data_IF_947665906806
#
_entry.id   IF_947665906806
#
_cell.length_a   1.000
_cell.length_b   1.000
_cell.length_c   1.000
_cell.angle_alpha   90.00
_cell.angle_beta   90.00
_cell.angle_gamma   90.00
#
_symmetry.space_group_name_H-M   'P 1'
#
loop_
_entity.id
_entity.type
_entity.pdbx_description
1 polymer ?
#
# COMPACT_ATOMS: atom_id res chain seq x y z
N UNK A 1 1.95 38.72 30.30
CA UNK A 1 3.44 38.73 30.43
C UNK A 1 3.37 39.31 28.52
N UNK A 2 3.85 40.44 27.97
CA UNK A 2 3.82 40.41 26.55
C UNK A 2 5.56 40.21 26.50
N UNK A 3 5.70 39.71 25.34
CA UNK A 3 7.08 39.59 24.73
C UNK A 3 6.90 39.48 23.18
N UNK A 4 7.08 40.77 23.00
CA UNK A 4 7.69 41.32 21.49
C UNK A 4 8.83 41.51 21.23
N UNK A 5 9.66 41.03 20.33
CA UNK A 5 11.23 40.92 20.00
C UNK A 5 11.05 40.61 18.08
N UNK A 6 11.66 40.82 17.17
CA UNK A 6 11.98 42.03 16.42
C UNK A 6 11.81 41.35 14.71
N UNK A 7 11.40 42.03 14.06
CA UNK A 7 11.67 41.83 12.33
C UNK A 7 12.66 42.97 12.23
N UNK A 8 13.14 42.03 11.45
CA UNK A 8 14.18 42.28 10.55
C UNK A 8 14.20 42.00 9.14
N UNK A 9 13.97 43.32 8.12
CA UNK A 9 13.64 43.65 6.81
C UNK A 9 14.99 44.17 6.33
N UNK A 10 15.99 43.62 5.51
CA UNK A 10 17.03 43.68 4.67
C UNK A 10 16.47 44.50 3.81
N UNK A 11 16.44 45.73 3.26
CA UNK A 11 16.31 46.76 2.11
C UNK A 11 17.24 46.47 1.65
N UNK A 12 17.18 46.00 -0.21
CA UNK A 12 18.23 46.20 -0.60
C UNK A 12 17.78 47.06 -1.66
N UNK A 13 17.96 48.50 -1.99
CA UNK A 13 18.18 48.96 -3.05
C UNK A 13 18.94 49.03 -4.34
N UNK A 14 18.71 48.93 -4.97
CA UNK A 14 20.09 48.74 -6.64
C UNK A 14 19.44 49.47 -7.40
N UNK A 15 20.40 50.17 -7.74
CA UNK A 15 20.24 51.52 -8.98
C UNK A 15 19.86 51.31 -10.39
N UNK A 16 18.70 52.04 -11.36
CA UNK A 16 18.50 51.82 -12.55
C UNK A 16 20.12 52.40 -13.42
N UNK A 17 20.30 51.34 -14.31
CA UNK A 17 21.49 51.95 -15.13
C UNK A 17 20.70 51.42 -16.59
N UNK A 18 20.35 52.50 -17.12
CA UNK A 18 19.84 52.05 -18.90
C UNK A 18 21.29 52.02 -19.49
N UNK A 19 21.49 50.31 -20.78
CA UNK A 19 22.45 51.44 -21.54
C UNK A 19 21.43 49.69 -22.67
N UNK A 20 21.40 50.57 -23.57
CA UNK A 20 21.03 49.80 -24.77
C UNK A 20 21.96 49.21 -25.65
N UNK A 21 22.93 47.98 -26.08
CA UNK A 21 23.40 47.50 -26.82
C UNK A 21 22.58 46.19 -27.55
N UNK A 22 22.46 45.99 -28.44
CA UNK A 22 21.96 44.39 -28.76
C UNK A 22 23.05 43.80 -29.87
N UNK A 23 23.34 42.42 -28.96
CA UNK A 23 23.93 41.17 -29.58
C UNK A 23 23.12 40.52 -28.92
N UNK A 24 22.93 39.48 -30.82
CA UNK A 24 22.09 37.76 -30.01
C UNK A 24 23.27 37.04 -29.39
N UNK A 25 22.68 35.96 -29.20
CA UNK A 25 23.06 34.80 -29.20
C UNK A 25 22.88 33.78 -27.62
N UNK A 26 22.02 32.97 -27.87
CA UNK A 26 21.81 31.61 -26.97
C UNK A 26 21.11 31.53 -25.42
N UNK A 27 19.95 31.98 -25.34
CA UNK A 27 19.13 31.61 -24.32
C UNK A 27 18.83 30.05 -24.10
N UNK A 28 20.25 29.76 -23.30
CA UNK A 28 20.02 28.19 -22.79
C UNK A 28 19.28 28.45 -21.79
N UNK A 29 17.47 27.97 -21.82
CA UNK A 29 17.11 27.91 -21.15
C UNK A 29 16.92 26.96 -20.50
N UNK A 30 17.53 27.45 -19.26
CA UNK A 30 17.60 26.51 -17.71
C UNK A 30 16.76 26.00 -17.73
N UNK A 31 16.16 24.65 -17.91
CA UNK A 31 15.41 23.87 -17.43
C UNK A 31 15.80 23.66 -15.98
N UNK A 32 14.79 23.87 -15.34
CA UNK A 32 14.79 24.04 -13.68
C UNK A 32 14.40 22.44 -13.77
N UNK A 33 16.02 22.10 -13.02
CA UNK A 33 15.85 20.65 -12.38
C UNK A 33 14.45 20.50 -11.37
N UNK A 34 13.89 19.60 -11.91
CA UNK A 34 12.62 19.28 -11.24
C UNK A 34 13.08 19.13 -10.11
N UNK A 35 13.44 19.51 -9.08
CA UNK A 35 13.54 18.93 -7.46
C UNK A 35 12.61 17.87 -7.14
N UNK A 36 13.30 16.57 -7.87
CA UNK A 36 12.15 15.89 -7.40
C UNK A 36 12.20 15.84 -5.74
N UNK A 37 10.81 16.77 -5.09
CA UNK A 37 10.48 16.72 -3.65
C UNK A 37 11.07 15.14 -3.08
N UNK A 38 12.17 15.32 -2.60
CA UNK A 38 12.20 14.03 -1.44
C UNK A 38 10.94 13.10 -1.04
N UNK A 39 10.32 12.29 -1.43
CA UNK A 39 8.84 11.60 -1.14
C UNK A 39 9.42 11.49 -0.09
N UNK A 40 8.78 12.07 1.14
CA UNK A 40 8.79 11.81 2.75
C UNK A 40 8.55 10.17 3.31
N UNK A 41 8.51 10.05 3.93
CA UNK A 41 7.35 9.11 4.75
C UNK A 41 6.31 9.72 5.21
N UNK A 42 4.86 9.08 4.16
CA UNK A 42 3.49 9.00 4.20
C UNK A 42 3.10 8.68 5.26
N UNK A 43 2.12 9.90 5.92
CA UNK A 43 1.65 9.74 6.85
C UNK A 43 0.81 8.81 7.34
N UNK A 44 0.07 8.26 6.25
CA UNK A 44 -0.73 7.23 5.71
C UNK A 44 -0.58 6.51 4.71
N UNK A 45 -0.43 5.46 4.99
CA UNK A 45 -0.17 4.50 3.78
C UNK A 45 -0.63 2.78 4.11
N UNK A 46 -0.95 2.16 3.05
CA UNK A 46 -1.06 0.47 3.02
C UNK A 46 -0.18 -0.36 1.87
N UNK A 47 0.06 -1.61 2.02
CA UNK A 47 0.52 -2.14 1.13
C UNK A 47 -0.69 -3.53 0.88
N UNK A 48 -1.26 -4.05 -0.18
CA UNK A 48 -2.12 -4.53 -0.44
C UNK A 48 -1.26 -6.46 -0.82
N UNK A 49 -1.69 -6.91 0.21
CA UNK A 49 -1.61 -8.31 -0.12
C UNK A 49 -2.18 -9.30 -0.98
N UNK A 50 -2.16 -9.95 -1.76
CA UNK A 50 -2.93 -10.72 -2.71
C UNK A 50 -2.22 -12.56 -2.79
N UNK A 51 -2.76 -13.72 -1.89
CA UNK A 51 -2.13 -14.68 -2.41
C UNK A 51 -3.07 -15.55 -3.60
N UNK A 52 -2.51 -16.28 -4.57
CA UNK A 52 -2.74 -16.76 -6.29
C UNK A 52 -2.28 -18.66 -5.52
N UNK A 53 -3.47 -19.10 -5.81
CA UNK A 53 -3.09 -20.80 -6.08
C UNK A 53 -3.66 -20.88 -7.59
N UNK A 54 -2.54 -20.79 -9.00
CA UNK A 54 -2.78 -20.91 -9.84
C UNK A 54 -3.06 -22.45 -10.50
N UNK A 55 -2.93 -23.52 -9.63
CA UNK A 55 -3.62 -24.83 -9.85
C UNK A 55 -5.10 -25.17 -9.92
N UNK A 56 -5.62 -24.20 -8.74
CA UNK A 56 -7.05 -24.28 -8.32
C UNK A 56 -8.06 -23.02 -9.13
N UNK A 57 -7.21 -22.39 -9.25
CA UNK A 57 -7.87 -20.95 -9.62
C UNK A 57 -8.35 -19.84 -8.77
N UNK A 58 -7.82 -19.81 -7.51
CA UNK A 58 -7.93 -19.59 -6.63
C UNK A 58 -7.38 -18.05 -5.74
N UNK A 59 -7.64 -16.64 -5.84
CA UNK A 59 -7.34 -15.81 -5.69
C UNK A 59 -7.89 -15.11 -4.34
N UNK A 60 -7.20 -14.27 -3.30
CA UNK A 60 -7.90 -14.05 -2.47
C UNK A 60 -8.00 -12.65 -2.74
N UNK A 61 -9.36 -11.87 -1.62
CA UNK A 61 -9.12 -10.84 -1.73
C UNK A 61 -7.92 -10.14 -1.04
N UNK A 62 -8.24 -8.53 -0.97
CA UNK A 62 -7.07 -7.77 -0.74
C UNK A 62 -7.05 -7.89 0.63
N UNK A 63 -5.83 -8.09 1.38
CA UNK A 63 -5.55 -8.17 2.56
C UNK A 63 -4.88 -6.79 2.93
N UNK A 64 -4.84 -6.38 3.44
CA UNK A 64 -3.87 -4.59 3.63
C UNK A 64 -3.43 -4.84 5.11
N UNK A 65 -1.85 -4.76 4.99
CA UNK A 65 -1.24 -4.04 6.10
C UNK A 65 -0.59 -2.25 6.13
N UNK A 66 -0.48 -1.85 6.75
CA UNK A 66 0.49 -0.44 6.89
C UNK A 66 0.45 0.28 8.18
N UNK A 67 -0.11 1.78 8.05
CA UNK A 67 -0.04 2.95 8.73
C UNK A 67 -1.17 3.84 8.59
N UNK A 68 -1.80 3.97 9.59
CA UNK A 68 -2.77 5.49 9.52
C UNK A 68 -2.58 6.52 10.77
N UNK A 69 -2.23 8.12 10.82
CA UNK A 69 -2.38 8.96 11.80
C UNK A 69 -3.35 9.02 12.77
N UNK A 70 -4.16 8.05 12.77
CA UNK A 70 -5.49 8.39 13.41
C UNK A 70 -5.99 7.05 14.42
N UNK A 71 -5.62 7.37 15.61
CA UNK A 71 -5.99 6.25 16.70
C UNK A 71 -7.89 5.18 16.17
N UNK A 72 -8.39 6.48 16.12
CA UNK A 72 -9.66 5.90 15.46
C UNK A 72 -10.23 4.74 14.69
N UNK A 73 -8.93 5.21 13.12
CA UNK A 73 -9.10 4.84 12.43
C UNK A 73 -8.52 3.31 12.19
N UNK A 74 -7.47 3.17 13.04
CA UNK A 74 -6.99 1.63 13.28
C UNK A 74 -7.73 0.83 13.52
N UNK A 75 -8.83 0.69 14.29
CA UNK A 75 -9.88 0.04 15.00
C UNK A 75 -11.12 -0.01 13.79
N UNK A 76 -11.12 1.29 13.37
CA UNK A 76 -12.21 0.78 11.87
C UNK A 76 -12.18 0.85 10.96
N UNK A 77 -10.67 0.53 10.64
CA UNK A 77 -10.34 0.31 9.38
C UNK A 77 -9.40 -1.51 9.38
N UNK A 78 -9.67 -2.12 10.72
CA UNK A 78 -9.41 -3.77 10.80
C UNK A 78 -10.76 -4.52 11.12
N UNK A 79 -10.89 -5.30 9.67
CA UNK A 79 -11.63 -6.02 9.36
C UNK A 79 -11.73 -7.51 9.25
N UNK A 80 -12.18 -8.02 9.86
CA UNK A 80 -12.48 -9.24 10.75
C UNK A 80 -12.18 -10.66 9.33
N UNK A 81 -11.59 -11.31 9.39
CA UNK A 81 -12.12 -12.32 8.64
C UNK A 81 -13.04 -13.33 8.88
N UNK A 82 -13.45 -13.50 7.96
CA UNK A 82 -14.72 -14.70 7.92
C UNK A 82 -13.89 -15.97 8.48
N UNK A 83 -14.60 -16.95 9.30
CA UNK A 83 -14.28 -18.46 8.71
C UNK A 83 -14.26 -18.69 7.83
N UNK A 84 -13.76 -20.13 7.40
CA UNK A 84 -14.07 -20.76 5.74
C UNK A 84 -15.22 -21.73 6.18
N UNK A 85 -16.33 -21.18 5.53
CA UNK A 85 -17.65 -22.36 5.26
C UNK A 85 -17.40 -23.95 5.26
N UNK A 86 -16.38 -24.41 5.47
CA UNK A 86 -15.99 -25.52 5.71
C UNK A 86 -15.56 -25.70 3.46
N UNK A 87 -14.97 -26.49 3.27
CA UNK A 87 -14.46 -26.52 1.58
C UNK A 87 -12.98 -26.15 1.38
N UNK A 88 -13.06 -25.76 -0.10
CA UNK A 88 -12.02 -25.19 -0.65
C UNK A 88 -11.83 -23.54 -0.03
N UNK A 89 -10.49 -23.03 0.34
CA UNK A 89 -9.95 -22.01 1.09
C UNK A 89 -8.90 -21.84 0.26
N UNK A 90 -8.28 -20.23 0.22
CA UNK A 90 -7.27 -20.02 0.15
C UNK A 90 -7.17 -18.66 1.06
N UNK A 91 -6.56 -18.45 2.13
CA UNK A 91 -6.63 -17.05 2.50
C UNK A 91 -5.60 -16.28 3.14
N UNK A 92 -5.19 -15.08 3.36
CA UNK A 92 -4.31 -14.32 4.10
C UNK A 92 -5.34 -13.78 5.24
N UNK A 93 -4.39 -13.99 6.70
CA UNK A 93 -4.94 -12.65 8.00
C UNK A 93 -3.67 -12.35 8.77
N UNK A 94 -4.29 -11.75 9.25
CA UNK A 94 -3.55 -11.06 10.66
C UNK A 94 -4.12 -11.71 11.84
N UNK A 95 -3.36 -12.46 12.78
CA UNK A 95 -3.87 -13.20 13.88
C UNK A 95 -3.24 -11.93 14.86
N UNK A 96 -4.81 -11.80 15.70
CA UNK A 96 -4.76 -10.97 17.12
C UNK A 96 -3.34 -9.47 16.83
N UNK A 97 -4.31 -8.91 15.37
CA UNK A 97 -3.11 -7.30 15.32
C UNK A 97 -3.22 -6.66 17.12
N UNK A 98 -2.30 -5.78 17.01
CA UNK A 98 -2.10 -4.95 18.17
C UNK A 98 -3.63 -3.72 17.79
N UNK A 99 -4.15 -3.40 19.12
CA UNK A 99 -5.39 -2.16 19.14
C UNK A 99 -6.71 -2.98 18.97
N UNK A 100 -6.18 -4.33 18.62
CA UNK A 100 -8.03 -4.93 18.39
C UNK A 100 -8.28 -5.95 19.06
N UNK A 101 -9.42 -6.47 19.30
CA UNK A 101 -9.87 -8.25 20.16
C UNK A 101 -9.12 -9.09 19.17
N UNK A 102 -8.95 -10.46 20.29
CA UNK A 102 -8.20 -11.20 19.66
C UNK A 102 -9.31 -11.76 18.86
N UNK A 103 -8.53 -12.37 17.44
CA UNK A 103 -8.83 -12.69 16.23
C UNK A 103 -8.30 -12.97 14.55
N UNK A 104 -8.87 -13.21 13.88
CA UNK A 104 -8.53 -13.01 12.57
C UNK A 104 -8.83 -12.16 11.84
N UNK A 105 -7.71 -11.32 11.01
CA UNK A 105 -8.46 -10.01 10.42
C UNK A 105 -7.43 -10.05 9.02
N UNK A 106 -8.48 -8.72 8.32
CA UNK A 106 -7.85 -8.63 6.67
C UNK A 106 -7.29 -7.62 6.38
N UNK A 107 -7.38 -6.74 7.88
CA UNK A 107 -6.30 -5.51 7.72
C UNK A 107 -5.48 -5.84 9.12
N UNK A 108 -4.45 -4.65 9.32
CA UNK A 108 -3.84 -4.92 10.39
C UNK A 108 -3.58 -3.12 10.40
N UNK A 109 -3.45 -2.36 10.72
CA UNK A 109 -3.19 -1.03 10.76
C UNK A 109 -2.48 -0.80 12.37
N UNK A 110 -1.36 0.07 11.92
CA UNK A 110 -0.85 0.67 13.46
C UNK A 110 0.51 1.98 13.21
N UNK A 111 0.44 2.41 14.17
CA UNK A 111 1.77 3.07 13.84
C UNK A 111 2.77 3.01 14.34
N UNK A 112 3.93 3.23 13.48
CA UNK A 112 5.31 2.68 14.14
C UNK A 112 6.28 4.49 14.26
N UNK A 113 6.99 3.94 14.78
CA UNK A 113 7.95 5.54 15.22
C UNK A 113 8.66 5.61 14.00
N UNK A 114 9.52 6.75 13.93
CA UNK A 114 10.18 6.84 12.93
C UNK A 114 12.00 6.33 12.81
N UNK A 115 12.21 6.09 12.14
CA UNK A 115 13.74 5.33 13.02
C UNK A 115 13.52 4.12 13.63
N UNK A 116 12.14 3.91 13.76
CA UNK A 116 12.17 2.02 14.66
C UNK A 116 12.37 1.21 13.46
N UNK A 117 12.30 0.05 13.73
CA UNK A 117 11.90 -1.23 12.88
C UNK A 117 10.93 -1.95 13.65
N UNK A 118 9.58 -1.64 12.34
CA UNK A 118 8.58 -1.87 12.90
C UNK A 118 7.86 -3.87 11.73
N UNK A 119 7.09 -4.22 12.28
CA UNK A 119 6.71 -5.73 11.68
C UNK A 119 5.48 -5.91 11.47
N UNK A 120 4.77 -6.44 10.65
CA UNK A 120 3.40 -6.82 10.07
C UNK A 120 3.72 -8.36 10.27
N UNK A 121 3.08 -9.31 11.06
CA UNK A 121 2.78 -10.65 10.67
C UNK A 121 1.99 -11.34 10.75
N UNK A 122 1.71 -11.82 9.47
CA UNK A 122 0.39 -12.46 8.93
C UNK A 122 0.63 -14.01 8.51
N UNK A 123 -0.59 -14.99 8.18
CA UNK A 123 -0.34 -16.18 7.71
C UNK A 123 -1.71 -16.29 6.34
N UNK A 124 -0.68 -16.92 5.57
CA UNK A 124 -1.66 -17.66 4.35
C UNK A 124 -2.21 -19.04 4.67
N UNK A 125 -3.31 -19.45 4.48
CA UNK A 125 -4.11 -19.86 5.29
C UNK A 125 -4.46 -21.29 3.40
N UNK A 126 -4.64 -22.50 3.65
CA UNK A 126 -5.36 -22.98 2.59
C UNK A 126 -5.44 -24.24 3.09
N UNK A 127 -6.71 -25.26 2.46
CA UNK A 127 -7.06 -26.08 2.68
C UNK A 127 -6.04 -27.61 1.68
N UNK A 128 -5.38 -27.24 1.04
CA UNK A 128 -4.37 -27.94 0.08
C UNK A 128 -3.21 -27.51 1.03
N UNK A 129 -2.40 -28.85 1.70
CA UNK A 129 -1.01 -28.89 2.02
C UNK A 129 0.01 -28.90 1.04
N UNK A 130 -0.42 -28.69 -0.04
CA UNK A 130 0.86 -29.32 -1.05
C UNK A 130 0.13 -28.01 -2.10
N UNK A 131 -0.33 -27.43 -1.78
CA UNK A 131 -0.20 -25.87 -2.97
C UNK A 131 0.55 -25.33 -2.74
N UNK A 132 0.86 -24.79 -4.33
CA UNK A 132 1.80 -24.01 -4.54
C UNK A 132 1.22 -22.59 -4.99
N UNK A 133 1.97 -21.46 -3.84
CA UNK A 133 1.13 -20.49 -3.77
C UNK A 133 1.79 -19.45 -4.23
N UNK A 134 1.03 -18.42 -4.42
CA UNK A 134 1.88 -16.79 -4.85
C UNK A 134 1.54 -16.00 -4.82
N UNK A 135 2.49 -15.38 -3.32
CA UNK A 135 2.06 -13.84 -3.19
C UNK A 135 2.72 -12.84 -3.87
N UNK A 136 1.90 -12.12 -4.04
CA UNK A 136 2.24 -10.44 -4.37
C UNK A 136 1.83 -9.63 -3.84
N UNK A 137 2.47 -8.69 -4.14
CA UNK A 137 2.00 -7.06 -3.37
C UNK A 137 2.05 -6.01 -5.02
N UNK A 138 1.56 -5.22 -4.83
CA UNK A 138 1.84 -4.15 -6.41
C UNK A 138 2.00 -2.89 -5.66
N UNK A 139 2.73 -2.81 -4.61
CA UNK A 139 2.96 -1.08 -4.55
C UNK A 139 2.74 -0.78 -3.32
N UNK A 140 3.08 0.65 -2.59
CA UNK A 140 2.87 1.00 -1.68
C UNK A 140 1.48 2.07 -2.03
N UNK A 141 0.01 2.09 -1.39
CA UNK A 141 -0.67 2.81 -1.26
C UNK A 141 -0.93 3.97 -0.28
N UNK A 142 -1.00 5.66 -0.70
CA UNK A 142 -0.88 6.10 -0.09
C UNK A 142 -2.37 7.28 -0.07
N UNK A 143 -2.44 7.42 1.35
CA UNK A 143 -4.27 7.75 1.67
C UNK A 143 -3.80 9.19 1.64
N UNK A 144 -4.44 10.18 0.75
CA UNK A 144 -4.48 11.31 0.90
C UNK A 144 -5.47 11.96 1.98
N UNK A 145 -5.63 12.48 3.27
CA UNK A 145 -6.71 12.85 3.70
C UNK A 145 -7.81 13.80 3.46
N UNK A 146 -9.19 14.02 2.96
CA UNK A 146 -9.41 15.26 2.63
C UNK A 146 -11.14 15.22 3.67
N UNK A 147 -11.71 16.08 3.49
CA UNK A 147 -13.08 16.68 4.36
C UNK A 147 -13.68 16.93 3.18
N UNK A 148 -14.70 15.83 3.43
CA UNK A 148 -16.00 15.74 2.59
C UNK A 148 -17.54 17.06 2.62
N UNK A 149 -18.02 16.91 1.90
CA UNK A 149 -19.25 18.56 2.42
C UNK A 149 -20.11 17.90 3.46
N UNK A 150 -20.00 16.19 4.08
CA UNK A 150 -20.79 16.25 5.18
C UNK A 150 -19.68 15.89 6.34
N UNK A 151 -18.77 16.85 6.36
CA UNK A 151 -17.27 17.05 7.39
C UNK A 151 -16.70 15.42 8.00
N UNK A 152 -16.76 14.62 7.07
CA UNK A 152 -15.84 13.62 7.68
C UNK A 152 -14.83 13.35 6.83
N UNK A 153 -14.20 13.16 7.41
CA UNK A 153 -12.47 12.71 6.72
C UNK A 153 -12.64 11.44 5.90
N UNK A 154 -11.91 11.53 4.64
CA UNK A 154 -12.15 10.01 3.51
C UNK A 154 -10.33 10.48 2.92
N UNK A 155 -10.32 9.97 2.14
CA UNK A 155 -9.19 9.49 1.56
C UNK A 155 -8.92 9.41 0.06
N UNK A 156 -8.38 10.33 -0.49
CA UNK A 156 -7.74 9.89 -1.73
C UNK A 156 -6.64 8.89 -1.76
N UNK A 157 -7.05 7.66 -2.29
CA UNK A 157 -6.29 6.37 -2.98
C UNK A 157 -5.22 6.89 -4.31
N UNK A 158 -3.98 6.36 -3.84
CA UNK A 158 -3.31 6.48 -5.16
C UNK A 158 -1.92 5.11 -4.91
N UNK A 159 -1.45 4.61 -6.03
CA UNK A 159 -0.30 3.72 -6.05
C UNK A 159 1.30 4.74 -6.35
N UNK A 160 1.81 4.61 -5.67
CA UNK A 160 3.00 4.69 -5.15
C UNK A 160 4.37 3.73 -5.76
N UNK A 161 5.22 3.67 -6.59
CA UNK A 161 6.06 2.78 -7.00
C UNK A 161 7.53 3.04 -7.19
N UNK A 162 8.07 4.44 -6.58
CA UNK A 162 8.75 4.94 -6.63
C UNK A 162 9.03 5.55 -4.89
N UNK A 163 7.71 5.45 -4.23
CA UNK A 163 8.24 5.80 -2.49
C UNK A 163 9.40 5.61 -1.57
N UNK A 164 10.53 5.98 -1.20
CA UNK A 164 11.64 5.72 -0.75
C UNK A 164 10.97 4.42 0.27
N UNK A 165 10.39 4.87 0.82
CA UNK A 165 9.94 3.93 1.84
C UNK A 165 9.84 2.12 1.50
N UNK A 166 9.46 2.15 0.21
CA UNK A 166 9.63 0.66 -0.35
C UNK A 166 10.86 -0.38 -0.36
N UNK A 167 12.04 1.03 -0.30
CA UNK A 167 13.50 0.61 -0.69
C UNK A 167 13.85 -0.31 1.38
N UNK A 168 12.98 0.49 2.24
CA UNK A 168 13.59 -0.17 3.40
C UNK A 168 12.60 -1.30 3.69
N UNK A 169 11.50 -1.92 2.86
CA UNK A 169 10.71 -3.14 3.50
C UNK A 169 11.09 -4.21 2.90
N UNK A 170 10.80 -5.21 3.61
CA UNK A 170 11.45 -6.80 3.18
C UNK A 170 10.05 -7.65 3.49
N UNK A 171 9.55 -8.74 2.77
CA UNK A 171 9.03 -10.07 3.52
C UNK A 171 10.13 -10.83 3.46
N UNK A 172 9.66 -11.45 5.06
CA UNK A 172 10.50 -12.92 5.31
C UNK A 172 9.63 -13.66 5.52
N UNK A 173 10.13 -14.68 4.86
CA UNK A 173 9.05 -16.33 5.09
C UNK A 173 9.47 -16.51 6.05
N UNK A 174 8.91 -16.97 7.41
CA UNK A 174 9.25 -17.22 8.66
C UNK A 174 9.46 -18.51 8.75
N UNK A 175 9.23 -19.80 7.73
CA UNK A 175 9.58 -21.18 7.99
C UNK A 175 10.78 -21.36 6.73
N UNK A 176 10.90 -20.71 5.83
CA UNK A 176 11.79 -20.78 5.14
C UNK A 176 13.54 -20.08 5.51
N UNK A 177 12.96 -19.09 6.26
CA UNK A 177 14.24 -18.15 6.50
C UNK A 177 14.37 -17.22 5.42
N UNK A 178 13.60 -17.25 4.65
CA UNK A 178 14.00 -16.18 3.07
C UNK A 178 13.34 -15.05 3.11
N UNK A 179 14.58 -14.40 3.11
CA UNK A 179 14.12 -12.57 3.26
C UNK A 179 14.16 -12.06 1.76
N UNK A 180 13.17 -11.13 1.13
CA UNK A 180 13.47 -10.61 0.19
C UNK A 180 12.93 -9.37 0.26
N UNK A 181 13.30 -8.36 -0.66
CA UNK A 181 13.27 -6.55 -0.71
C UNK A 181 11.75 -6.68 -1.58
N UNK A 182 11.01 -5.82 -0.93
CA UNK A 182 9.54 -5.54 -1.33
C UNK A 182 10.21 -4.87 -2.71
N UNK A 183 10.72 -4.03 -2.85
CA UNK A 183 11.09 -3.73 -4.47
C UNK A 183 12.55 -4.09 -4.92
N UNK A 184 12.89 -4.31 -5.85
CA UNK A 184 14.12 -4.24 -6.70
C UNK A 184 13.89 -3.81 -8.17
N UNK A 185 14.69 -2.96 -8.39
CA UNK A 185 15.23 -2.33 -9.74
C UNK A 185 13.91 -1.31 -9.94
N UNK A 186 12.94 -0.94 -9.15
CA UNK A 186 11.82 -0.31 -9.15
C UNK A 186 10.48 -1.11 -9.62
N UNK A 187 10.58 -2.49 -9.48
CA UNK A 187 9.53 -3.26 -9.70
C UNK A 187 8.96 -4.30 -8.09
N UNK A 188 7.98 -3.98 -8.30
CA UNK A 188 7.49 -5.11 -6.82
C UNK A 188 8.06 -6.50 -7.03
N UNK A 189 8.15 -7.30 -6.30
CA UNK A 189 8.66 -8.65 -6.49
C UNK A 189 7.21 -9.34 -6.48
N UNK A 190 7.28 -11.04 -6.94
CA UNK A 190 6.38 -12.08 -6.15
C UNK A 190 7.03 -13.02 -5.87
N UNK A 191 6.16 -13.93 -4.55
CA UNK A 191 6.84 -14.84 -4.05
C UNK A 191 6.07 -16.01 -4.13
N UNK A 192 6.53 -17.08 -4.78
CA UNK A 192 6.28 -18.85 -5.11
C UNK A 192 6.45 -19.06 -4.28
N UNK A 193 6.29 -20.02 -3.58
CA UNK A 193 6.31 -21.07 -2.13
C UNK A 193 5.15 -22.54 -2.68
N UNK A 194 5.69 -23.37 -2.08
CA UNK A 194 4.84 -24.57 -1.55
C UNK A 194 4.60 -24.59 -0.27
N UNK A 195 3.28 -24.92 0.02
CA UNK A 195 2.92 -25.56 1.05
C UNK A 195 3.51 -26.29 2.02
N UNK A 196 4.37 -26.99 1.83
CA UNK A 196 5.21 -28.14 2.42
C UNK A 196 4.41 -29.05 3.64
N UNK A 197 3.52 -29.78 3.21
CA UNK A 197 2.47 -30.75 3.95
C UNK A 197 1.77 -29.49 5.19
N UNK A 198 1.87 -27.96 5.30
CA UNK A 198 1.16 -27.44 6.33
C UNK A 198 0.00 -27.07 5.52
N UNK A 199 -0.84 -26.15 6.62
CA UNK A 199 -2.24 -25.70 5.69
C UNK A 199 -1.64 -24.49 6.20
N UNK A 200 -0.97 -23.89 6.75
CA UNK A 200 -0.52 -22.30 7.21
C UNK A 200 1.01 -22.22 6.95
N UNK A 201 1.24 -20.82 6.29
CA UNK A 201 2.49 -20.50 6.67
C UNK A 201 2.24 -19.28 6.67
N UNK A 202 3.91 -18.73 7.62
CA UNK A 202 3.22 -17.57 8.52
C UNK A 202 4.89 -16.56 7.65
N UNK A 203 4.01 -15.31 7.42
CA UNK A 203 5.21 -14.41 7.07
C UNK A 203 5.53 -12.68 8.10
N UNK A 204 6.09 -12.41 7.87
CA UNK A 204 6.81 -10.68 8.25
C UNK A 204 7.23 -9.96 7.16
N UNK A 205 6.23 -9.65 7.64
CA UNK A 205 6.33 -7.74 6.33
C UNK A 205 6.99 -6.54 7.35
N UNK A 206 8.51 -6.48 7.33
CA UNK A 206 9.34 -5.64 7.91
C UNK A 206 9.42 -4.45 6.92
N UNK A 207 9.54 -3.07 8.02
CA UNK A 207 10.06 -1.73 7.58
C UNK A 207 11.69 -1.41 8.66
N UNK A 208 12.70 -1.41 7.99
CA UNK A 208 13.76 -1.34 8.66
C UNK A 208 14.37 0.14 8.74
N UNK A 209 15.07 0.26 9.10
CA UNK A 209 15.82 1.62 9.51
C UNK A 209 16.68 2.02 8.26
N UNK A 210 17.46 0.94 7.98
CA UNK A 210 18.29 1.06 6.75
C UNK A 210 17.57 0.83 5.40
N UNK A 211 18.48 0.76 4.08
CA UNK A 211 17.67 0.69 3.09
C UNK A 211 17.79 -1.20 3.29
N UNK A 212 17.14 -1.81 2.33
CA UNK A 212 17.28 -3.27 2.88
C UNK A 212 18.43 -3.99 1.31
N UNK A 213 19.37 -4.32 1.75
CA UNK A 213 20.45 -5.04 1.21
C UNK A 213 20.18 -6.81 1.52
N UNK A 214 19.48 -7.46 0.67
CA UNK A 214 19.92 -8.81 0.40
C UNK A 214 20.53 -9.21 -0.15
N UNK A 215 21.62 -9.66 0.57
CA UNK A 215 22.75 -10.07 -0.34
C UNK A 215 23.36 -11.61 -0.96
N UNK A 216 22.18 -12.44 -0.35
CA UNK A 216 22.08 -13.37 -0.42
C UNK A 216 20.89 -13.99 -1.62
N UNK A 217 21.39 -13.78 -3.17
CA UNK A 217 20.08 -13.86 -4.68
C UNK A 217 21.02 -15.47 -5.05
N UNK A 218 19.87 -16.64 -4.30
CA UNK A 218 20.30 -17.79 -5.03
C UNK A 218 19.07 -17.83 -5.66
N UNK A 219 17.67 -17.05 -5.54
CA UNK A 219 17.01 -17.17 -6.36
C UNK A 219 16.20 -16.89 -7.51
N UNK A 220 15.99 -17.63 -8.56
CA UNK A 220 15.19 -16.87 -9.67
C UNK A 220 14.40 -15.83 -9.48
N UNK A 221 14.63 -14.53 -9.20
CA UNK A 221 13.49 -13.67 -9.08
C UNK A 221 11.85 -13.16 -10.73
N UNK A 222 10.46 -13.80 -10.45
CA UNK A 222 9.65 -13.24 -11.51
C UNK A 222 9.49 -12.09 -11.19
N UNK A 223 9.83 -10.72 -11.72
CA UNK A 223 9.04 -10.25 -12.08
C UNK A 223 7.61 -9.87 -12.57
N UNK A 224 6.81 -8.55 -12.16
CA UNK A 224 5.55 -8.36 -12.56
C UNK A 224 5.95 -7.16 -14.02
N UNK A 225 5.74 -7.65 -15.16
CA UNK A 225 5.67 -7.10 -16.94
C UNK A 225 4.33 -6.28 -16.55
N UNK A 226 4.38 -4.74 -16.45
CA UNK A 226 3.68 -4.34 -16.78
C UNK A 226 2.30 -3.74 -17.54
N UNK A 227 2.06 -5.18 -18.12
CA UNK A 227 1.51 -5.05 -18.85
C UNK A 227 -1.12 -5.52 -18.54
N UNK A 228 -0.71 -6.21 -17.05
CA UNK A 228 -1.91 -6.01 -16.63
C UNK A 228 -2.96 -5.63 -15.94
N UNK A 229 -1.78 -3.82 -15.30
CA UNK A 229 -1.69 -3.54 -14.05
C UNK A 229 -3.12 -2.55 -14.17
N UNK A 230 -3.63 -2.03 -16.02
CA UNK A 230 -4.83 -0.82 -16.19
C UNK A 230 -5.92 -1.68 -15.93
N UNK A 231 -6.17 -2.50 -16.00
CA UNK A 231 -7.24 -3.74 -15.97
C UNK A 231 -8.21 -3.60 -14.86
N UNK A 232 -7.30 -4.07 -13.72
CA UNK A 232 -7.68 -4.01 -12.25
C UNK A 232 -8.50 -2.88 -11.56
N UNK A 233 -7.88 -1.63 -12.36
CA UNK A 233 -8.47 -0.19 -11.64
C UNK A 233 -9.74 0.29 -12.56
N UNK A 234 -9.98 -0.24 -13.33
CA UNK A 234 -10.80 -0.09 -14.64
C UNK A 234 -12.01 -0.59 -14.16
N UNK A 235 -11.69 -2.09 -14.01
CA UNK A 235 -12.50 -3.15 -13.47
C UNK A 235 -13.73 -2.77 -12.22
N UNK A 236 -12.70 -2.37 -11.20
CA UNK A 236 -13.26 -2.03 -9.49
C UNK A 236 -14.24 -0.62 -9.72
N UNK A 237 -13.62 0.23 -10.18
CA UNK A 237 -14.35 1.61 -10.67
C UNK A 237 -15.45 1.26 -11.86
N UNK A 238 -15.57 0.24 -12.80
CA UNK A 238 -16.85 -0.04 -13.48
C UNK A 238 -18.08 -0.47 -12.17
N UNK A 239 -17.82 -1.59 -11.66
CA UNK A 239 -18.51 -1.96 -10.16
C UNK A 239 -19.09 -0.67 -9.25
N UNK A 240 -18.01 -0.07 -8.88
CA UNK A 240 -18.58 1.02 -8.39
C UNK A 240 -19.60 2.19 -9.12
N UNK A 241 -19.53 2.17 -10.54
CA UNK A 241 -20.00 2.77 -11.21
C UNK A 241 -21.62 2.50 -11.54
N UNK A 242 -21.52 1.51 -11.86
CA UNK A 242 -22.72 0.41 -12.45
C UNK A 242 -23.41 0.19 -10.90
N UNK A 243 -23.04 -0.04 -9.96
CA UNK A 243 -24.44 0.02 -8.63
C UNK A 243 -25.07 1.18 -8.37
N UNK A 244 -24.56 2.65 -9.02
CA UNK A 244 -24.71 3.92 -8.37
C UNK A 244 -26.31 3.68 -9.55
N UNK A 245 -26.57 3.01 -10.26
CA UNK A 245 -27.77 3.39 -11.58
C UNK A 245 -28.92 2.76 -11.06
N UNK A 246 -28.76 1.60 -10.17
CA UNK A 246 -29.89 0.96 -9.38
C UNK A 246 -30.59 2.12 -7.99
N UNK A 247 -31.08 3.09 -8.69
CA UNK A 247 -32.25 4.02 -7.85
C UNK A 247 -33.27 2.88 -7.32
N UNK A 248 -32.70 2.38 -6.00
CA UNK A 248 -33.98 2.00 -5.33
C UNK A 248 -35.27 2.76 -5.62
N UNK A 249 -35.95 1.82 -6.15
CA UNK A 249 -37.41 2.87 -5.77
C UNK A 249 -38.18 2.08 -4.64
N UNK A 250 -38.56 2.88 -3.88
CA UNK A 250 -39.18 2.33 -2.25
C UNK A 250 -40.76 2.23 -2.86
N UNK A 251 -41.02 3.22 -3.86
CA UNK A 251 -42.77 2.67 -4.42
C UNK A 251 -43.09 1.01 -4.97
N UNK A 252 -42.36 0.30 -4.46
CA UNK A 252 -42.16 -0.92 -5.09
C UNK A 252 -41.95 -2.11 -4.32
N UNK A 253 -42.77 -2.85 -3.69
CA UNK A 253 -42.16 -4.13 -2.85
C UNK A 253 -40.84 -5.10 -2.94
N UNK A 254 -40.14 -5.24 -2.56
CA UNK A 254 -39.34 -6.74 -3.63
C UNK A 254 -39.92 -7.47 -4.02
N UNK A 255 -40.23 -8.50 -5.28
CA UNK A 255 -40.56 -9.94 -5.70
C UNK A 255 -39.82 -10.80 -5.48
N UNK A 256 -40.11 -11.77 -4.56
CA UNK A 256 -39.47 -12.50 -4.05
C UNK A 256 -39.97 -14.09 -5.64
N UNK A 257 -39.06 -13.78 -6.09
CA UNK A 257 -39.23 -15.36 -7.36
C UNK A 257 -38.58 -16.33 -6.23
N UNK A 258 -39.90 -16.82 -5.98
CA UNK A 258 -40.06 -18.73 -4.79
C UNK A 258 -39.62 -19.79 -6.22
N UNK A 259 -38.69 -20.55 -5.49
CA UNK A 259 -38.58 -22.04 -6.22
C UNK A 259 -39.86 -22.86 -5.57
#
# INVERSE_FOLDING_TARGET
MKKNIWISIILVLGLAGCNTDTQSVNEVKSISLDTVAAETKPSNWYIRLVAEDPVRKMRTGSTQLGELDTDDNISKHTLQSLSPFGGTYLDIVFVDPAGVAPGEYKTSFHHYQENTEESWRFTVKTDDSNARITLTWYGLYILDPYIDNEKRTRYHEHRSMNNPLLKHMKLVDTVSGKEMPVILNGKAQVYTFTMDGMNERTFQWIVQTEEVNVTDMGGSYIFLDGKNVQKDTLQEQKSVTESKKERFDLSRPPMSSGG
#
